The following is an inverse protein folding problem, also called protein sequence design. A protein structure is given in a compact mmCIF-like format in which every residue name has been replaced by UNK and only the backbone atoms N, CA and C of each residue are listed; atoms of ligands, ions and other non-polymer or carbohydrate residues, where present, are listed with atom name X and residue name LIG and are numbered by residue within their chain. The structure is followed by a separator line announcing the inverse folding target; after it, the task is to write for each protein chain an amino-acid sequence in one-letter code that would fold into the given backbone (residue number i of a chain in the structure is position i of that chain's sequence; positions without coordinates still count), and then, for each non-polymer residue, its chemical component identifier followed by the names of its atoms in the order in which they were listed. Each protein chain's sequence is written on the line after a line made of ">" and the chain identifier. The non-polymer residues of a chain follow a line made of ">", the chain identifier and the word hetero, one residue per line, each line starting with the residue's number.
data_IF_070954843455
#
_entry.id   IF_070954843455
#
_cell.length_a   1.000
_cell.length_b   1.000
_cell.length_c   1.000
_cell.angle_alpha   90.00
_cell.angle_beta   90.00
_cell.angle_gamma   90.00
#
_symmetry.space_group_name_H-M   'P 1'
#
loop_
_entity.id
_entity.type
_entity.pdbx_description
1 polymer ?
#
# COMPACT_ATOMS: atom_id res chain seq x y z
N UNK A 1 -75.89 11.39 -36.63
CA UNK A 1 -75.20 11.87 -35.16
C UNK A 1 -73.71 11.13 -35.50
N UNK A 2 -72.79 11.03 -36.01
CA UNK A 2 -71.58 10.15 -35.66
C UNK A 2 -70.70 10.00 -34.65
N UNK A 3 -70.36 9.68 -33.94
CA UNK A 3 -69.99 9.41 -32.89
C UNK A 3 -68.38 9.34 -33.15
N UNK A 4 -67.83 10.32 -32.96
CA UNK A 4 -66.07 10.88 -33.22
C UNK A 4 -65.10 9.51 -32.54
N UNK A 5 -64.41 8.88 -32.71
CA UNK A 5 -63.44 7.96 -31.79
C UNK A 5 -62.05 8.99 -31.63
N UNK A 6 -61.35 9.35 -30.22
CA UNK A 6 -60.37 9.91 -29.85
C UNK A 6 -59.70 8.59 -29.90
N UNK A 7 -58.35 9.01 -31.00
CA UNK A 7 -57.62 7.91 -30.50
C UNK A 7 -56.40 8.20 -29.66
N UNK A 8 -55.95 8.09 -28.66
CA UNK A 8 -54.98 8.76 -27.38
C UNK A 8 -53.51 7.51 -27.70
N UNK A 9 -52.57 8.63 -28.34
CA UNK A 9 -50.99 7.80 -29.20
C UNK A 9 -50.61 7.62 -27.40
N UNK A 10 -50.00 6.59 -27.11
CA UNK A 10 -49.36 6.78 -26.15
C UNK A 10 -47.69 6.92 -26.68
N UNK A 11 -47.35 7.72 -26.25
CA UNK A 11 -45.51 8.12 -26.33
C UNK A 11 -45.19 7.32 -25.58
N UNK A 12 -44.32 6.00 -25.96
CA UNK A 12 -43.44 5.44 -24.71
C UNK A 12 -41.88 5.94 -25.16
N UNK A 13 -41.49 6.62 -24.27
CA UNK A 13 -40.07 7.18 -24.39
C UNK A 13 -39.27 6.01 -23.62
N UNK A 14 -38.57 5.43 -24.33
CA UNK A 14 -37.54 4.85 -24.43
C UNK A 14 -35.93 5.08 -23.87
N UNK A 15 -36.20 5.64 -22.16
CA UNK A 15 -35.05 5.86 -21.70
C UNK A 15 -33.84 5.15 -21.72
N UNK A 16 -32.82 4.98 -23.21
CA UNK A 16 -31.83 4.60 -22.77
C UNK A 16 -30.53 4.57 -22.19
N UNK A 17 -30.48 3.84 -20.86
CA UNK A 17 -29.67 3.82 -19.69
C UNK A 17 -28.24 3.64 -20.82
N UNK A 18 -27.55 4.38 -21.34
CA UNK A 18 -26.17 4.32 -21.41
C UNK A 18 -25.20 4.04 -20.48
N UNK A 19 -25.08 2.88 -19.87
CA UNK A 19 -24.37 2.48 -19.02
C UNK A 19 -22.41 3.02 -19.40
N UNK A 20 -22.15 4.11 -18.79
CA UNK A 20 -21.21 3.92 -18.95
C UNK A 20 -19.88 3.22 -18.66
N UNK A 21 -19.39 2.04 -19.39
CA UNK A 21 -18.45 1.11 -19.48
C UNK A 21 -17.11 1.91 -19.19
N UNK A 22 -16.57 2.14 -17.51
CA UNK A 22 -15.74 2.21 -17.78
C UNK A 22 -14.63 1.79 -18.04
N UNK A 23 -13.68 2.50 -18.96
CA UNK A 23 -12.36 1.54 -19.63
C UNK A 23 -11.63 1.67 -18.40
N UNK A 24 -10.77 0.57 -18.68
CA UNK A 24 -10.10 -0.48 -17.44
C UNK A 24 -8.37 0.86 -17.81
N UNK A 25 -7.79 1.09 -16.65
CA UNK A 25 -6.81 2.18 -16.69
C UNK A 25 -5.79 1.68 -17.80
N UNK A 26 -5.06 2.60 -18.76
CA UNK A 26 -3.93 2.11 -19.37
C UNK A 26 -3.02 2.88 -18.27
N UNK A 27 -1.85 2.37 -19.27
CA UNK A 27 -0.55 2.28 -18.13
C UNK A 27 0.00 3.92 -19.36
N UNK A 28 -0.47 4.15 -19.77
CA UNK A 28 -0.32 5.42 -20.33
C UNK A 28 -0.68 6.65 -19.53
N UNK A 29 -2.05 6.27 -18.82
CA UNK A 29 -2.93 7.25 -18.18
C UNK A 29 -2.63 7.33 -16.68
N UNK A 30 -1.56 6.24 -16.30
CA UNK A 30 -1.37 6.01 -14.49
C UNK A 30 0.32 6.07 -14.09
N UNK A 31 0.88 7.06 -14.74
CA UNK A 31 2.64 6.88 -14.89
C UNK A 31 3.07 6.61 -13.43
N UNK A 32 3.89 6.15 -12.71
CA UNK A 32 4.37 6.64 -11.56
C UNK A 32 4.65 7.60 -11.33
N UNK A 33 5.24 8.29 -11.52
CA UNK A 33 5.66 9.70 -11.29
C UNK A 33 4.33 10.49 -10.58
N UNK A 34 2.99 10.61 -11.37
CA UNK A 34 2.09 10.59 -10.81
C UNK A 34 0.80 10.65 -9.73
N UNK A 35 1.81 9.41 -8.88
CA UNK A 35 1.37 8.44 -7.88
C UNK A 35 1.93 9.16 -6.85
N UNK A 36 0.25 8.89 -5.96
CA UNK A 36 0.52 9.83 -4.29
C UNK A 36 1.10 8.00 -3.84
N UNK A 37 2.63 8.49 -2.62
CA UNK A 37 3.37 7.50 -2.26
C UNK A 37 3.13 7.96 -0.46
N UNK A 38 2.26 7.39 0.27
CA UNK A 38 2.21 7.52 1.50
C UNK A 38 3.43 5.96 2.51
N UNK A 39 4.38 6.56 3.14
CA UNK A 39 4.93 5.45 3.90
C UNK A 39 4.95 5.85 5.87
N UNK A 40 4.59 5.14 6.39
CA UNK A 40 4.26 4.83 8.14
C UNK A 40 5.19 3.93 8.39
N UNK A 41 6.36 4.54 9.33
CA UNK A 41 6.89 3.52 10.46
C UNK A 41 5.76 4.02 11.61
N UNK A 42 4.97 3.19 11.68
CA UNK A 42 3.89 3.05 13.07
C UNK A 42 4.35 3.09 14.25
N UNK A 43 5.49 2.03 14.53
CA UNK A 43 5.60 2.16 15.86
C UNK A 43 7.36 2.42 15.79
N UNK A 44 8.39 2.16 17.40
CA UNK A 44 9.46 2.54 17.52
C UNK A 44 10.05 1.88 18.31
N UNK A 45 9.39 0.87 19.17
CA UNK A 45 10.03 -0.10 19.96
C UNK A 45 9.81 -1.28 19.68
N UNK A 46 11.16 -2.05 20.37
CA UNK A 46 10.90 -3.37 20.50
C UNK A 46 9.46 -4.13 21.42
N UNK A 47 9.47 -5.34 21.44
CA UNK A 47 9.16 -5.66 22.56
C UNK A 47 8.59 -6.21 23.71
N UNK A 48 9.65 -4.95 23.95
CA UNK A 48 10.14 -4.84 25.47
C UNK A 48 9.83 -3.48 25.50
N UNK A 49 9.58 -2.98 24.89
CA UNK A 49 9.50 -1.43 24.68
C UNK A 49 10.42 -0.29 24.73
N UNK A 50 11.89 -1.11 24.27
CA UNK A 50 12.77 -0.38 24.40
C UNK A 50 13.21 0.07 22.34
N UNK A 51 13.54 1.43 22.36
CA UNK A 51 14.04 2.18 21.37
C UNK A 51 14.04 1.55 19.86
N UNK A 52 13.63 1.40 18.79
CA UNK A 52 14.19 0.34 17.96
C UNK A 52 14.68 1.19 16.56
N UNK A 53 15.77 0.85 15.35
CA UNK A 53 15.57 2.11 14.11
C UNK A 53 14.89 1.42 12.98
N UNK A 54 14.73 -0.21 13.28
CA UNK A 54 14.75 -1.20 12.23
C UNK A 54 13.01 -0.27 11.17
N UNK A 55 11.99 0.21 11.43
CA UNK A 55 11.19 0.38 10.85
C UNK A 55 11.43 2.12 10.51
N UNK A 56 12.31 2.89 10.95
CA UNK A 56 12.77 4.18 10.87
C UNK A 56 13.45 4.01 9.60
N UNK A 57 14.26 3.22 9.58
CA UNK A 57 15.44 3.13 8.64
C UNK A 57 14.33 2.29 7.73
N UNK A 58 13.66 1.51 7.39
CA UNK A 58 12.40 0.77 6.16
C UNK A 58 11.81 1.83 5.61
N UNK A 59 11.35 3.16 6.65
CA UNK A 59 10.09 4.20 6.14
C UNK A 59 11.62 5.30 5.37
N UNK A 60 12.56 5.86 5.74
CA UNK A 60 13.29 6.26 5.18
C UNK A 60 14.11 5.57 3.57
N UNK A 61 14.38 4.80 3.84
CA UNK A 61 15.27 3.88 2.56
C UNK A 61 14.21 3.51 1.48
N UNK A 62 12.81 3.09 1.49
CA UNK A 62 11.81 2.63 0.93
C UNK A 62 11.34 4.08 0.24
N UNK A 63 11.11 5.56 0.86
CA UNK A 63 11.18 6.46 0.29
C UNK A 63 12.19 6.63 -0.93
N UNK A 64 13.48 6.60 -0.72
CA UNK A 64 14.57 6.21 -1.87
C UNK A 64 14.34 5.25 -2.67
N UNK A 65 14.04 4.28 -1.85
CA UNK A 65 14.17 3.16 -3.23
C UNK A 65 12.82 3.34 -4.19
N UNK A 66 11.17 3.75 -3.58
CA UNK A 66 10.57 3.82 -4.81
C UNK A 66 10.29 5.33 -5.36
N UNK A 67 11.28 6.22 -4.56
CA UNK A 67 11.62 7.88 -5.90
C UNK A 67 12.99 6.81 -7.00
N UNK A 68 13.61 6.06 -6.84
CA UNK A 68 14.86 5.51 -7.53
C UNK A 68 13.80 5.06 -8.86
N UNK A 69 13.11 4.13 -8.80
CA UNK A 69 12.13 3.75 -9.46
C UNK A 69 11.18 4.09 -10.16
N UNK A 70 11.26 5.22 -10.29
CA UNK A 70 9.97 6.32 -11.11
C UNK A 70 8.90 6.69 -10.27
N UNK A 71 8.56 6.84 -8.97
CA UNK A 71 7.43 7.92 -8.41
C UNK A 71 8.75 9.46 -8.22
N UNK A 72 7.89 10.23 -8.16
CA UNK A 72 8.44 11.78 -8.21
C UNK A 72 8.45 11.71 -6.92
N UNK A 73 9.76 12.49 -5.99
CA UNK A 73 9.49 12.28 -4.38
C UNK A 73 9.06 13.52 -4.25
N UNK A 74 8.45 14.36 -4.59
CA UNK A 74 7.42 15.21 -4.48
C UNK A 74 6.34 14.52 -4.18
N UNK A 75 5.99 14.01 -4.36
CA UNK A 75 4.37 13.08 -4.47
C UNK A 75 4.53 11.71 -3.22
N UNK A 76 6.02 12.34 -2.74
CA UNK A 76 6.43 11.06 -1.61
C UNK A 76 6.09 11.24 -0.40
N UNK A 77 5.28 11.20 0.51
CA UNK A 77 5.12 11.35 2.10
C UNK A 77 5.45 10.46 2.70
N UNK A 78 6.45 10.29 3.63
CA UNK A 78 6.75 9.55 4.43
C UNK A 78 6.79 10.03 5.85
N UNK A 79 6.15 9.21 6.57
CA UNK A 79 6.10 10.02 8.23
C UNK A 79 6.55 8.92 9.11
N UNK A 80 6.77 9.02 10.55
CA UNK A 80 6.96 8.37 11.66
C UNK A 80 6.13 8.82 13.11
N UNK A 81 5.95 7.80 13.56
CA UNK A 81 5.32 7.91 15.05
C UNK A 81 5.64 7.96 16.00
N UNK A 82 7.22 7.68 15.93
CA UNK A 82 8.28 7.93 16.57
C UNK A 82 8.37 9.32 17.45
N UNK A 83 8.59 9.65 18.59
CA UNK A 83 8.58 10.29 19.53
C UNK A 83 9.69 11.67 18.94
N UNK A 84 10.23 12.88 18.53
CA UNK A 84 11.13 13.34 18.19
C UNK A 84 11.86 13.65 19.41
N UNK A 85 13.36 13.43 19.33
CA UNK A 85 14.49 13.53 20.68
C UNK A 85 14.68 15.34 20.74
N UNK A 86 14.72 15.03 21.76
CA UNK A 86 14.92 16.52 22.97
C UNK A 86 13.24 17.07 23.04
N UNK A 87 12.34 16.51 23.48
CA UNK A 87 10.84 16.79 23.75
C UNK A 87 10.57 17.30 22.94
N UNK A 88 10.01 17.45 21.61
CA UNK A 88 9.01 17.78 20.90
C UNK A 88 8.19 16.43 20.69
N UNK A 89 7.07 17.22 20.08
CA UNK A 89 5.84 16.37 20.14
C UNK A 89 6.19 15.28 18.88
N UNK A 90 5.87 14.42 19.63
CA UNK A 90 5.33 13.10 18.59
C UNK A 90 4.20 13.90 17.33
N UNK A 91 4.21 12.83 16.27
CA UNK A 91 3.08 13.47 15.38
C UNK A 91 1.80 12.27 15.65
N UNK A 92 0.59 12.78 15.99
CA UNK A 92 -0.44 11.46 15.85
C UNK A 92 -0.78 11.09 14.36
N UNK A 93 -1.36 9.98 14.82
CA UNK A 93 -1.67 9.23 13.94
C UNK A 93 -3.24 9.92 12.66
N UNK A 94 -3.99 10.84 13.11
CA UNK A 94 -4.06 11.71 12.59
C UNK A 94 -3.94 12.97 11.29
N UNK A 95 -2.64 13.30 11.76
CA UNK A 95 -1.90 14.10 11.33
C UNK A 95 -1.17 13.32 9.88
N UNK A 96 -0.77 11.80 10.25
CA UNK A 96 -0.06 11.53 9.40
C UNK A 96 -1.38 11.27 8.17
N UNK A 97 -2.37 10.77 8.40
CA UNK A 97 -3.64 10.19 8.08
C UNK A 97 -4.24 11.34 7.23
N UNK A 98 -3.96 12.29 7.39
CA UNK A 98 -4.72 13.80 6.98
C UNK A 98 -3.51 14.22 5.57
N UNK A 99 -2.37 13.71 6.05
CA UNK A 99 -1.30 14.24 5.11
C UNK A 99 -0.82 13.35 3.85
N UNK A 100 -1.66 12.20 4.36
CA UNK A 100 -1.11 11.28 3.67
C UNK A 100 -2.57 11.28 2.29
N UNK A 101 -4.11 11.54 2.77
CA UNK A 101 -5.15 12.24 2.32
C UNK A 101 -4.68 13.52 1.23
N UNK A 102 -4.65 14.26 1.87
CA UNK A 102 -3.86 15.71 0.93
C UNK A 102 -2.78 14.95 -0.26
N UNK A 103 -1.60 14.63 -0.10
CA UNK A 103 -0.99 13.69 -1.11
C UNK A 103 -1.70 13.00 -1.99
N UNK A 104 -2.83 12.10 -1.39
CA UNK A 104 -3.55 11.20 -2.66
C UNK A 104 -4.56 12.16 -3.42
N UNK A 105 -4.61 13.05 -2.70
CA UNK A 105 -5.89 14.32 -3.79
C UNK A 105 -4.82 15.17 -4.76
N UNK A 106 -3.39 15.26 -4.81
CA UNK A 106 -2.56 16.02 -5.48
C UNK A 106 -2.21 15.33 -6.58
N UNK A 107 -1.94 14.17 -6.04
CA UNK A 107 -1.52 13.23 -7.14
C UNK A 107 -2.61 12.27 -7.77
N UNK A 108 -3.21 12.19 -8.90
CA UNK A 108 -4.82 11.64 -9.18
C UNK A 108 -3.86 10.19 -9.99
N UNK A 109 -3.27 9.70 -10.26
CA UNK A 109 -2.90 8.60 -11.44
C UNK A 109 -3.08 6.94 -10.26
N UNK A 110 -2.36 7.00 -9.33
CA UNK A 110 -2.61 5.89 -8.39
C UNK A 110 -2.05 6.55 -6.81
N UNK A 111 -2.19 5.55 -6.26
CA UNK A 111 -1.50 5.38 -5.16
C UNK A 111 -0.97 4.10 -4.68
N UNK A 112 0.18 4.49 -3.71
CA UNK A 112 0.68 3.68 -3.12
C UNK A 112 1.31 3.78 -1.81
N UNK A 113 0.33 2.71 -0.69
CA UNK A 113 0.79 3.11 0.55
C UNK A 113 1.70 2.17 1.74
N UNK A 114 2.49 2.49 2.04
CA UNK A 114 3.36 1.03 3.01
C UNK A 114 3.41 1.60 4.15
N UNK A 115 2.84 0.43 5.50
CA UNK A 115 2.86 0.31 6.61
C UNK A 115 3.84 -0.37 7.52
N UNK A 116 4.91 0.45 7.89
CA UNK A 116 6.21 -0.74 8.74
C UNK A 116 5.98 -0.59 9.88
N UNK A 117 5.58 -1.52 10.87
CA UNK A 117 4.67 -1.61 12.22
C UNK A 117 5.22 -2.89 12.94
N UNK A 118 4.86 -3.05 14.63
CA UNK A 118 4.22 -4.46 15.42
C UNK A 118 2.37 -4.51 14.67
N UNK A 119 2.26 -5.71 14.74
CA UNK A 119 1.13 -6.33 14.59
C UNK A 119 0.15 -7.57 15.11
N UNK A 120 -0.75 -7.15 15.72
CA UNK A 120 -1.89 -8.45 16.14
C UNK A 120 -2.76 -8.83 15.41
N UNK A 121 -3.30 -9.85 15.66
CA UNK A 121 -4.67 -10.35 14.81
C UNK A 121 -5.82 -9.75 14.67
N UNK A 122 -5.85 -8.40 15.46
CA UNK A 122 -6.59 -7.37 15.00
C UNK A 122 -6.58 -6.47 14.96
N UNK A 123 -5.19 -6.30 14.15
CA UNK A 123 -4.84 -4.78 13.31
C UNK A 123 -2.72 -4.42 13.70
N UNK A 124 -2.59 -3.58 12.94
CA UNK A 124 -1.24 -2.86 13.13
C UNK A 124 -1.36 -1.78 14.05
N UNK A 125 -0.12 -1.97 15.34
CA UNK A 125 0.36 -0.79 16.31
C UNK A 125 0.37 0.42 15.69
N UNK A 126 -0.38 1.61 16.08
CA UNK A 126 -0.32 3.10 16.02
C UNK A 126 0.48 3.58 17.15
N UNK A 127 1.93 3.28 17.44
CA UNK A 127 2.14 3.66 18.38
C UNK A 127 2.21 3.64 19.76
N UNK A 128 1.97 4.47 20.73
CA UNK A 128 0.96 4.73 21.84
C UNK A 128 -0.48 5.27 21.56
N UNK A 129 -1.15 4.84 20.62
CA UNK A 129 -2.64 5.84 19.83
C UNK A 129 -3.29 4.42 19.77
N UNK A 130 -2.88 2.83 19.92
CA UNK A 130 -3.73 1.96 19.78
C UNK A 130 -3.35 1.14 18.47
N UNK A 131 -4.35 0.78 17.99
CA UNK A 131 -4.57 -0.56 16.44
C UNK A 131 -5.26 0.44 15.39
N UNK A 132 -4.43 0.02 14.14
CA UNK A 132 -5.24 0.21 13.17
C UNK A 132 -5.25 -1.00 12.58
N UNK A 133 -7.23 -1.12 12.67
CA UNK A 133 -7.35 -2.58 12.60
C UNK A 133 -8.03 -2.49 10.23
N UNK A 134 -8.19 -3.92 9.91
CA UNK A 134 -8.70 -4.17 8.89
C UNK A 134 -9.28 -3.15 7.85
N UNK A 135 -10.81 -2.80 8.97
CA UNK A 135 -11.66 -2.39 8.13
C UNK A 135 -11.60 -0.72 8.26
N UNK A 136 -10.59 -0.13 9.68
CA UNK A 136 -10.54 0.86 9.58
C UNK A 136 -9.33 1.56 8.19
N UNK A 137 -8.28 0.65 8.44
CA UNK A 137 -7.35 0.93 6.80
C UNK A 137 -8.11 1.20 5.58
N UNK A 138 -8.93 -0.70 5.31
CA UNK A 138 -9.87 0.02 4.02
C UNK A 138 -10.58 1.29 3.72
N UNK A 139 -11.11 1.76 4.91
CA UNK A 139 -11.93 3.09 4.48
C UNK A 139 -11.47 3.62 4.89
N UNK A 140 -9.79 4.32 5.01
CA UNK A 140 -8.79 5.32 4.80
C UNK A 140 -8.97 5.39 3.22
N UNK A 141 -7.77 4.07 3.05
CA UNK A 141 -7.60 3.61 1.38
C UNK A 141 -9.13 4.07 0.79
N UNK A 142 -10.10 3.67 0.73
CA UNK A 142 -10.99 4.28 -0.14
C UNK A 142 -11.29 5.49 -0.12
N UNK A 143 -11.30 6.31 1.07
CA UNK A 143 -11.49 7.83 1.06
C UNK A 143 -10.42 8.49 0.59
N UNK A 144 -9.17 8.09 0.26
CA UNK A 144 -7.86 8.70 -0.01
C UNK A 144 -7.93 8.51 -1.47
N UNK A 145 -8.20 7.42 -2.43
CA UNK A 145 -7.53 7.13 -3.48
C UNK A 145 -9.02 6.85 -4.15
N UNK A 146 -10.20 6.30 -3.52
CA UNK A 146 -11.91 5.66 -4.42
C UNK A 146 -11.15 4.46 -5.36
N UNK A 147 -11.61 4.66 -6.34
CA UNK A 147 -11.49 4.21 -7.32
C UNK A 147 -10.47 3.74 -8.18
N UNK A 148 -9.07 4.85 -8.09
CA UNK A 148 -7.76 4.83 -8.59
C UNK A 148 -7.08 3.37 -8.38
N UNK A 149 -5.79 2.86 -9.51
CA UNK A 149 -5.11 2.08 -9.35
C UNK A 149 -4.22 2.19 -7.47
N UNK A 150 -4.28 0.64 -6.96
CA UNK A 150 -4.03 1.39 -5.62
C UNK A 150 -2.81 0.16 -5.32
N UNK A 151 -1.80 0.37 -4.76
CA UNK A 151 -1.10 -0.53 -4.19
C UNK A 151 -1.04 -0.53 -2.79
N UNK A 152 -1.14 -1.44 -1.67
CA UNK A 152 -1.70 -1.52 -0.33
C UNK A 152 -0.32 -2.32 0.75
N UNK A 153 0.58 -2.17 1.25
CA UNK A 153 1.49 -2.89 1.80
C UNK A 153 2.09 -2.82 3.50
N UNK A 154 1.40 -3.81 3.97
CA UNK A 154 1.54 -4.06 5.26
C UNK A 154 2.68 -4.82 5.88
N UNK A 155 3.60 -4.28 6.38
CA UNK A 155 4.91 -4.73 7.18
C UNK A 155 4.75 -4.88 8.52
N UNK A 156 4.27 -6.16 8.95
CA UNK A 156 3.61 -6.30 10.32
C UNK A 156 3.47 -8.00 10.53
N UNK A 157 3.75 -8.24 11.80
CA UNK A 157 3.18 -9.67 12.27
C UNK A 157 1.66 -9.83 12.24
N UNK A 158 1.28 -10.94 11.89
CA UNK A 158 -0.29 -10.87 11.56
C UNK A 158 -0.80 -10.74 10.16
N UNK A 159 0.18 -9.98 9.46
CA UNK A 159 -0.57 -8.43 8.17
C UNK A 159 -1.61 -9.60 7.51
N UNK A 160 -1.71 -10.45 7.13
CA UNK A 160 -2.06 -11.20 6.36
C UNK A 160 -4.18 -11.11 6.57
N UNK A 161 -4.04 -10.55 7.82
CA UNK A 161 -5.65 -9.98 8.45
C UNK A 161 -6.14 -9.29 7.54
N UNK A 162 -5.46 -8.25 6.89
CA UNK A 162 -5.81 -7.46 6.01
C UNK A 162 -5.97 -7.64 4.95
N UNK A 163 -5.69 -8.83 4.46
CA UNK A 163 -6.21 -9.13 2.54
C UNK A 163 -7.50 -8.92 2.26
N UNK A 164 -8.68 -9.60 3.33
CA UNK A 164 -9.99 -10.04 2.91
C UNK A 164 -10.54 -8.62 3.13
N UNK A 165 -10.04 -7.66 3.78
CA UNK A 165 -10.48 -6.14 4.12
C UNK A 165 -10.66 -5.21 2.86
N UNK A 166 -8.93 -5.38 2.39
CA UNK A 166 -8.55 -4.71 1.56
C UNK A 166 -8.25 -5.10 -0.14
N UNK A 167 -9.32 -6.94 -0.30
CA UNK A 167 -9.18 -7.15 -1.39
C UNK A 167 -10.11 -6.27 -2.49
N UNK A 168 -9.44 -5.66 -3.45
CA UNK A 168 -10.88 -5.12 -4.53
C UNK A 168 -10.27 -5.06 -5.65
N UNK A 169 -11.42 -4.59 -6.95
CA UNK A 169 -10.81 -4.91 -8.33
C UNK A 169 -9.54 -4.12 -8.82
N UNK A 170 -9.66 -2.74 -7.89
CA UNK A 170 -8.69 -2.03 -8.09
C UNK A 170 -7.10 -2.21 -7.12
N UNK A 171 -7.34 -3.22 -6.52
CA UNK A 171 -5.63 -3.20 -5.71
C UNK A 171 -4.98 -4.34 -5.62
N UNK A 172 -3.31 -3.62 -5.37
CA UNK A 172 -2.76 -4.99 -5.08
C UNK A 172 -2.37 -4.75 -3.68
N UNK A 173 -2.87 -5.47 -2.62
CA UNK A 173 -2.29 -5.65 -1.53
C UNK A 173 -0.97 -6.58 -1.45
N UNK A 174 0.09 -6.32 -0.32
CA UNK A 174 1.05 -7.03 -0.22
C UNK A 174 0.81 -7.31 1.41
N UNK A 175 1.27 -8.42 2.14
CA UNK A 175 1.49 -8.05 3.82
C UNK A 175 2.98 -9.05 4.06
N UNK A 176 2.78 -9.32 5.05
CA UNK A 176 4.55 -9.09 5.70
C UNK A 176 4.49 -11.07 6.05
N UNK A 177 3.25 -11.35 6.24
CA UNK A 177 2.80 -12.53 7.20
C UNK A 177 1.34 -13.07 6.69
N UNK A 178 0.95 -14.61 6.65
CA UNK A 178 0.11 -15.14 7.28
C UNK A 178 -0.86 -14.13 7.62
N UNK A 179 -2.12 -14.40 8.44
CA UNK A 179 -3.06 -14.00 9.18
C UNK A 179 -2.98 -14.06 10.76
N UNK A 180 -2.16 -15.71 10.39
CA UNK A 180 -1.66 -16.43 11.38
C UNK A 180 -0.34 -16.72 12.02
N UNK A 181 0.42 -15.71 11.20
CA UNK A 181 1.85 -16.31 11.56
C UNK A 181 2.19 -14.48 11.82
N UNK A 182 3.81 -14.73 12.66
CA UNK A 182 4.53 -13.82 12.99
C UNK A 182 5.60 -13.41 11.43
N UNK A 183 5.88 -12.23 11.26
CA UNK A 183 7.25 -11.92 10.44
C UNK A 183 8.36 -11.47 11.91
N UNK A 184 9.28 -11.10 10.55
CA UNK A 184 10.92 -11.12 11.46
C UNK A 184 11.55 -9.87 11.09
N UNK A 185 12.33 -9.68 12.70
CA UNK A 185 13.41 -8.81 12.42
C UNK A 185 12.94 -7.40 13.18
N UNK A 186 12.04 -7.44 13.97
CA UNK A 186 11.43 -5.40 14.13
C UNK A 186 12.04 -6.13 15.96
N UNK A 187 13.38 -6.59 16.06
CA UNK A 187 13.73 -6.45 17.32
C UNK A 187 15.45 -6.03 17.78
N UNK A 188 15.78 -5.36 19.03
CA UNK A 188 17.10 -5.08 19.32
C UNK A 188 18.06 -4.67 18.25
N UNK A 189 19.10 -3.94 17.41
CA UNK A 189 20.37 -4.31 16.74
C UNK A 189 19.63 -4.62 15.21
N UNK A 190 18.65 -5.44 14.45
CA UNK A 190 18.05 -5.08 13.69
C UNK A 190 17.60 -4.07 12.70
N UNK A 191 18.60 -3.69 11.59
CA UNK A 191 18.62 -3.00 10.47
C UNK A 191 17.42 -3.01 9.82
N UNK A 192 16.52 -3.50 9.67
CA UNK A 192 15.10 -3.92 8.63
C UNK A 192 14.46 -4.61 9.33
N UNK A 193 13.02 -5.08 9.36
CA UNK A 193 12.33 -6.02 9.48
C UNK A 193 12.43 -6.69 7.96
N UNK A 194 12.83 -8.28 8.23
CA UNK A 194 13.34 -9.07 7.40
C UNK A 194 12.13 -9.06 5.92
N UNK A 195 11.16 -8.29 6.02
CA UNK A 195 9.96 -8.05 4.70
C UNK A 195 10.84 -7.07 4.16
N UNK A 196 10.73 -5.53 4.79
CA UNK A 196 11.14 -4.43 4.24
C UNK A 196 12.26 -4.31 3.75
N UNK A 197 13.55 -4.91 4.37
CA UNK A 197 14.33 -5.86 3.69
C UNK A 197 14.23 -6.51 2.13
N UNK A 198 13.31 -7.51 2.25
CA UNK A 198 13.45 -7.75 0.84
C UNK A 198 12.81 -7.45 -0.06
N UNK A 199 11.64 -6.47 0.39
CA UNK A 199 11.58 -5.49 -0.48
C UNK A 199 12.29 -4.40 -1.00
N UNK A 200 13.27 -3.85 -0.24
CA UNK A 200 14.10 -2.76 -0.74
C UNK A 200 14.98 -3.78 -1.73
N UNK A 201 15.20 -4.97 -1.59
CA UNK A 201 16.70 -5.96 -2.20
C UNK A 201 15.57 -5.82 -3.71
N UNK A 202 14.86 -6.39 -3.43
CA UNK A 202 13.37 -6.74 -4.41
C UNK A 202 13.00 -5.60 -5.60
N UNK A 203 13.60 -4.51 -5.08
CA UNK A 203 12.87 -2.76 -5.74
C UNK A 203 13.95 -3.04 -6.97
N UNK A 204 15.10 -3.52 -6.57
CA UNK A 204 16.47 -3.11 -7.28
C UNK A 204 16.23 -4.42 -8.81
N UNK A 205 15.48 -5.53 -8.28
CA UNK A 205 15.78 -6.36 -9.73
C UNK A 205 14.12 -6.39 -10.31
N UNK A 206 12.85 -6.46 -9.53
CA UNK A 206 12.08 -6.07 -10.33
C UNK A 206 11.12 -5.19 -10.92
N UNK A 207 10.87 -5.77 -12.51
CA UNK A 207 10.82 -5.14 -13.00
C UNK A 207 9.36 -4.31 -13.06
N UNK A 208 7.95 -4.69 -12.48
CA UNK A 208 6.77 -4.53 -12.13
C UNK A 208 6.51 -5.01 -10.60
N UNK A 209 5.17 -4.34 -10.23
CA UNK A 209 4.91 -4.51 -8.86
C UNK A 209 3.87 -6.45 -8.85
N UNK A 210 3.61 -6.69 -9.47
CA UNK A 210 3.56 -8.39 -9.69
C UNK A 210 4.99 -9.04 -9.60
N UNK A 211 5.79 -8.45 -10.07
CA UNK A 211 7.60 -9.16 -10.27
C UNK A 211 8.04 -8.67 -8.54
N UNK A 212 8.03 -7.29 -7.97
CA UNK A 212 8.53 -7.16 -6.82
C UNK A 212 7.36 -8.03 -6.05
N UNK A 213 6.50 -8.68 -6.11
CA UNK A 213 5.29 -9.30 -4.64
C UNK A 213 6.30 -10.65 -4.71
N UNK A 214 6.44 -10.85 -6.42
CA UNK A 214 6.87 -12.54 -6.05
C UNK A 214 8.26 -12.85 -5.84
N UNK A 215 9.14 -11.39 -5.90
CA UNK A 215 10.62 -11.65 -5.86
C UNK A 215 10.74 -11.50 -4.25
N UNK A 216 9.66 -10.53 -3.46
CA UNK A 216 10.02 -10.05 -2.42
C UNK A 216 9.73 -11.36 -1.35
N UNK A 217 8.60 -12.68 -1.72
CA UNK A 217 8.31 -13.85 -1.02
C UNK A 217 9.61 -14.70 -1.13
N UNK A 218 10.17 -14.72 -2.38
CA UNK A 218 11.22 -15.74 -1.97
C UNK A 218 12.31 -15.04 -1.55
N UNK A 219 12.53 -14.01 -1.34
CA UNK A 219 13.85 -13.70 -0.64
C UNK A 219 13.33 -13.74 1.14
N UNK A 220 12.18 -13.26 1.49
CA UNK A 220 11.73 -13.44 2.82
C UNK A 220 11.95 -15.29 2.95
N UNK A 221 11.14 -16.22 2.07
CA UNK A 221 11.25 -17.86 2.46
C UNK A 221 12.90 -17.96 2.44
N UNK A 222 13.58 -17.43 1.87
CA UNK A 222 14.95 -17.62 1.89
C UNK A 222 15.76 -17.35 2.74
N UNK A 223 15.93 -16.16 3.24
CA UNK A 223 15.83 -15.49 4.78
C UNK A 223 16.07 -15.93 6.05
N UNK A 224 14.51 -16.93 5.79
CA UNK A 224 13.76 -16.86 7.12
C UNK A 224 14.61 -19.07 7.14
N UNK A 225 14.70 -19.10 6.31
CA UNK A 225 15.43 -20.64 6.04
C UNK A 225 16.79 -20.54 6.14
N UNK A 226 17.88 -19.60 5.74
CA UNK A 226 18.93 -19.27 6.19
C UNK A 226 19.19 -19.12 8.10
N UNK A 227 18.34 -17.97 8.36
CA UNK A 227 18.72 -17.84 9.66
C UNK A 227 17.28 -18.42 10.71
N UNK A 228 17.35 -19.80 10.26
CA UNK A 228 16.50 -20.97 10.78
C UNK A 228 15.51 -19.95 11.55
N UNK A 229 14.28 -19.45 10.90
CA UNK A 229 13.30 -18.13 12.17
C UNK A 229 11.90 -19.19 11.57
N UNK A 230 11.32 -19.59 12.37
CA UNK A 230 10.19 -20.64 12.22
C UNK A 230 9.05 -20.54 13.70
N UNK A 231 7.25 -20.71 12.85
CA UNK A 231 7.69 -21.16 11.77
C UNK A 231 7.58 -19.62 11.02
N UNK A 232 7.36 -20.20 9.19
CA UNK A 232 7.81 -19.28 8.23
C UNK A 232 6.58 -18.35 8.65
N UNK A 233 7.11 -16.85 8.00
CA UNK A 233 6.03 -16.08 7.84
C UNK A 233 4.96 -15.94 6.77
N UNK A 234 5.42 -16.63 5.84
CA UNK A 234 4.40 -16.88 4.29
C UNK A 234 3.81 -15.59 4.02
N UNK A 235 4.71 -14.27 3.14
CA UNK A 235 3.86 -13.11 3.05
C UNK A 235 2.99 -13.61 1.89
N UNK A 236 1.68 -12.54 1.94
CA UNK A 236 0.96 -13.04 1.31
C UNK A 236 0.61 -11.71 0.07
N UNK A 237 0.46 -11.82 -1.34
CA UNK A 237 0.00 -11.05 -2.12
C UNK A 237 -1.49 -11.30 -2.51
N UNK A 238 -2.36 -10.46 -2.94
CA UNK A 238 -3.45 -10.58 -3.56
C UNK A 238 -3.31 -8.91 -4.82
N UNK A 239 -3.98 -9.21 -5.95
CA UNK A 239 -4.15 -8.48 -7.20
C UNK A 239 -5.37 -8.85 -7.67
N UNK A 240 -6.13 -7.72 -7.26
CA UNK A 240 -7.70 -6.97 -8.09
C UNK A 240 -7.83 -7.35 -9.68
N UNK A 241 -9.12 -8.08 -9.83
CA UNK A 241 -9.05 -8.64 -11.68
C UNK A 241 -9.01 -6.81 -12.09
N UNK A 242 -9.58 -5.86 -12.32
CA UNK A 242 -9.31 -4.95 -12.55
C UNK A 242 -7.94 -3.88 -12.80
N UNK A 243 -6.94 -4.78 -12.18
CA UNK A 243 -5.84 -3.84 -12.41
C UNK A 243 -4.71 -5.02 -12.45
N UNK A 244 -4.80 -6.11 -12.54
CA UNK A 244 -3.64 -8.17 -12.83
C UNK A 244 -2.82 -6.89 -14.30
N UNK A 245 -3.67 -6.77 -15.08
CA UNK A 245 -2.71 -6.41 -16.47
C UNK A 245 -2.49 -5.09 -16.18
N UNK A 246 -2.77 -4.32 -15.45
CA UNK A 246 -2.06 -2.84 -15.06
C UNK A 246 -0.68 -3.07 -14.32
N UNK A 247 -0.78 -3.89 -13.53
CA UNK A 247 0.29 -3.71 -12.44
C UNK A 247 1.54 -4.61 -13.48
N UNK A 248 1.04 -5.81 -14.13
CA UNK A 248 2.15 -6.66 -14.92
C UNK A 248 3.18 -5.55 -15.99
N UNK A 249 2.29 -4.56 -16.23
CA UNK A 249 2.60 -3.43 -17.74
C UNK A 249 2.98 -2.33 -16.99
N UNK A 250 2.92 -2.37 -15.95
CA UNK A 250 3.33 -0.49 -15.04
C UNK A 250 4.84 -1.09 -14.84
N UNK A 251 5.88 -0.44 -16.01
CA UNK A 251 7.24 -1.22 -15.66
C UNK A 251 7.59 0.17 -14.29
N UNK A 252 8.68 -0.42 -13.92
CA UNK A 252 9.57 0.44 -12.88
C UNK A 252 10.50 1.55 -13.57
N UNK A 253 10.78 2.37 -13.59
CA UNK A 253 11.61 3.69 -14.15
C UNK A 253 12.51 3.88 -13.48
N UNK A 254 14.15 3.43 -13.97
CA UNK A 254 15.37 3.44 -13.27
C UNK A 254 16.22 4.72 -13.82
N UNK A 255 15.79 4.98 -14.86
CA UNK A 255 16.31 6.04 -15.85
C UNK A 255 16.88 7.21 -14.82
N UNK A 256 16.48 7.73 -13.78
CA UNK A 256 16.69 8.80 -12.76
C UNK A 256 17.78 8.51 -12.16
N UNK A 257 18.04 7.35 -12.18
CA UNK A 257 19.33 7.18 -10.34
C UNK A 257 20.47 7.64 -11.47
N UNK A 258 20.92 7.36 -12.81
CA UNK A 258 22.00 7.67 -13.43
C UNK A 258 22.50 8.68 -14.08
N UNK A 259 21.51 10.02 -13.32
CA UNK A 259 21.53 11.15 -13.34
C UNK A 259 22.45 12.48 -12.04
N UNK A 260 22.81 11.81 -10.96
CA UNK A 260 23.45 12.25 -10.22
C UNK A 260 25.44 12.31 -10.92
N UNK A 261 26.27 13.22 -10.57
CA UNK A 261 27.38 13.44 -11.13
C UNK A 261 28.22 12.58 -10.03
#
# INVERSE_FOLDING_TARGET
>A
MPLKHLFAGALLLAAALAGRAHAEPSVEDVPLKDWAVGILAADWRDSEGAPIDAFENARRDLARAFAGVGFDPGNITHMSLRPREHGGFSLRSDEVFSAFEKQAAAAPAGCLFYFTSHGVPEGIVLGGEGLLSPDQLNGLIGQWCGERPTVVVVSACYSGVFVPALAASNRLVMTAARPDRSSFGCGAGMLYPVFDNCVLDSLVDADDFVDLAKLTRQCVATRERQQRLWPPSEPQANIGAGVDDLFVFLNFDRSTEQAEP
#
